data_IF_036947726565
#
_entry.id   IF_036947726565
#
_cell.length_a   1.000
_cell.length_b   1.000
_cell.length_c   1.000
_cell.angle_alpha   90.00
_cell.angle_beta   90.00
_cell.angle_gamma   90.00
#
_symmetry.space_group_name_H-M   'P 1'
#
loop_
_entity.id
_entity.type
_entity.pdbx_description
1 polymer ?
#
# COMPACT_ATOMS: atom_id res chain seq x y z
N UNK A 1 13.71 -14.84 6.70
CA UNK A 1 14.02 -15.25 5.50
C UNK A 1 13.47 -14.03 4.94
N UNK A 2 12.46 -13.88 5.23
CA UNK A 2 11.89 -11.98 4.35
C UNK A 2 12.92 -10.90 4.40
N UNK A 3 13.61 -10.80 5.22
CA UNK A 3 14.44 -9.92 5.30
C UNK A 3 15.71 -9.93 4.67
N UNK A 4 15.83 -11.05 4.61
CA UNK A 4 17.04 -11.20 3.45
C UNK A 4 16.67 -10.66 1.86
N UNK A 5 15.34 -11.22 1.79
CA UNK A 5 14.73 -11.16 0.51
C UNK A 5 14.75 -9.20 -0.03
N UNK A 6 14.28 -8.71 1.07
CA UNK A 6 14.34 -7.22 1.04
C UNK A 6 15.20 -6.54 0.89
N UNK A 7 16.50 -7.19 1.69
CA UNK A 7 18.11 -6.84 1.47
C UNK A 7 18.33 -6.39 -0.20
N UNK A 8 18.23 -7.91 -0.43
CA UNK A 8 18.72 -8.60 -1.89
C UNK A 8 17.74 -7.82 -3.26
N UNK A 9 16.48 -8.04 -3.28
CA UNK A 9 15.98 -7.41 -4.28
C UNK A 9 14.60 -6.11 -3.99
N UNK A 10 14.86 -5.05 -2.48
CA UNK A 10 13.91 -4.19 -3.01
C UNK A 10 12.70 -4.27 -1.75
N UNK A 11 12.47 -3.55 -1.18
CA UNK A 11 10.84 -3.79 -0.11
C UNK A 11 10.27 -3.75 -1.35
N UNK A 12 9.88 -2.98 -2.33
CA UNK A 12 8.80 -2.61 -3.58
C UNK A 12 8.65 -4.17 -4.24
N UNK A 13 10.40 -4.63 -4.94
CA UNK A 13 9.95 -5.67 -5.79
C UNK A 13 9.36 -7.02 -5.25
N UNK A 14 10.10 -7.41 -3.70
CA UNK A 14 9.41 -8.11 -2.69
C UNK A 14 8.06 -7.96 -2.89
N UNK A 15 7.39 -6.77 -2.57
CA UNK A 15 5.76 -6.64 -2.59
C UNK A 15 4.98 -7.20 -3.48
N UNK A 16 5.70 -6.88 -4.74
CA UNK A 16 4.77 -7.43 -6.08
C UNK A 16 4.60 -8.82 -6.33
N UNK A 17 6.39 -8.86 -6.12
CA UNK A 17 6.44 -10.84 -5.84
C UNK A 17 5.94 -11.48 -5.27
N UNK A 18 5.42 -11.32 -3.57
CA UNK A 18 4.45 -11.58 -2.96
C UNK A 18 3.33 -11.76 -3.34
N UNK A 19 2.50 -10.69 -3.95
CA UNK A 19 1.35 -10.68 -4.54
C UNK A 19 1.20 -11.19 -5.79
N UNK A 20 2.19 -11.00 -6.58
CA UNK A 20 2.07 -12.62 -7.97
C UNK A 20 1.77 -13.63 -7.13
N UNK A 21 3.19 -14.34 -6.81
CA UNK A 21 2.93 -15.39 -5.71
C UNK A 21 1.66 -15.75 -5.07
N UNK A 22 0.78 -15.06 -4.51
CA UNK A 22 -0.27 -15.47 -4.04
C UNK A 22 -1.18 -16.04 -4.53
N UNK A 23 -1.75 -15.70 -5.72
CA UNK A 23 -2.16 -15.72 -7.18
C UNK A 23 -2.00 -17.30 -7.45
N UNK A 24 -0.59 -17.88 -7.21
CA UNK A 24 -0.49 -18.91 -7.81
C UNK A 24 -0.43 -20.28 -6.52
N UNK A 25 -1.93 -21.13 -6.73
CA UNK A 25 -1.78 -21.92 -5.25
C UNK A 25 -0.82 -22.34 -4.96
N UNK A 26 0.52 -23.59 -5.80
CA UNK A 26 1.67 -23.96 -5.25
C UNK A 26 2.49 -22.69 -4.41
N UNK A 27 2.58 -21.57 -4.62
CA UNK A 27 2.90 -20.98 -3.31
C UNK A 27 2.08 -19.85 -2.65
N UNK A 28 0.51 -19.93 -2.66
CA UNK A 28 -0.19 -19.54 -1.92
C UNK A 28 0.46 -19.45 -0.11
N UNK A 29 0.71 -20.48 -0.01
CA UNK A 29 0.65 -20.64 1.36
C UNK A 29 1.88 -19.86 2.23
N UNK A 30 3.09 -20.07 1.03
CA UNK A 30 4.24 -19.75 1.66
C UNK A 30 4.46 -17.98 1.19
N UNK A 31 3.85 -17.70 0.26
CA UNK A 31 4.22 -16.00 0.08
C UNK A 31 3.27 -15.73 1.01
N UNK A 32 1.97 -15.81 1.56
CA UNK A 32 1.15 -15.56 2.79
C UNK A 32 1.48 -15.66 3.91
N UNK A 33 2.72 -16.27 4.34
CA UNK A 33 3.53 -16.55 5.73
C UNK A 33 4.09 -15.31 5.57
N UNK A 34 5.00 -15.35 4.00
CA UNK A 34 6.09 -14.31 3.75
C UNK A 34 5.66 -12.77 4.19
N UNK A 35 4.65 -12.50 3.39
CA UNK A 35 3.87 -11.54 3.44
C UNK A 35 3.57 -11.07 5.12
N UNK A 36 2.87 -11.82 5.81
CA UNK A 36 2.76 -11.82 7.29
C UNK A 36 4.13 -11.72 7.95
N UNK A 37 5.04 -11.99 7.76
CA UNK A 37 6.60 -11.84 7.98
C UNK A 37 7.22 -10.59 8.50
N UNK A 38 6.92 -10.20 6.70
CA UNK A 38 7.13 -8.98 6.62
C UNK A 38 6.35 -7.74 7.31
N UNK A 39 5.21 -7.62 7.67
CA UNK A 39 4.24 -6.67 8.59
C UNK A 39 4.55 -7.01 9.84
N UNK A 40 5.18 -8.40 10.17
CA UNK A 40 5.15 -8.12 11.76
C UNK A 40 6.99 -7.61 11.91
N UNK A 41 7.76 -8.03 11.09
CA UNK A 41 8.91 -7.41 11.08
C UNK A 41 9.01 -5.80 11.10
N UNK A 42 8.05 -5.26 9.99
CA UNK A 42 7.97 -3.43 10.30
C UNK A 42 8.01 -3.22 11.23
N UNK A 43 6.62 -3.73 12.04
CA UNK A 43 5.71 -3.43 13.40
C UNK A 43 6.51 -3.56 14.57
N UNK A 44 7.93 -4.68 14.68
CA UNK A 44 8.77 -4.92 15.33
C UNK A 44 9.87 -3.71 15.55
N UNK A 45 10.13 -3.13 14.45
CA UNK A 45 11.25 -2.08 14.03
C UNK A 45 10.46 -0.56 14.44
N UNK A 46 8.96 -0.48 14.85
CA UNK A 46 8.18 0.52 14.56
C UNK A 46 8.13 1.45 13.45
N UNK A 47 8.56 0.78 12.45
CA UNK A 47 8.38 1.63 10.57
C UNK A 47 7.20 2.12 10.67
N UNK A 48 7.08 3.76 10.43
CA UNK A 48 5.93 4.30 10.91
C UNK A 48 5.15 3.50 9.00
N UNK A 49 3.87 3.68 8.76
CA UNK A 49 3.07 3.91 7.71
C UNK A 49 3.81 4.84 6.54
N UNK A 50 4.50 5.69 6.58
CA UNK A 50 4.79 6.95 5.57
C UNK A 50 6.00 6.03 5.61
N UNK A 51 6.95 5.53 6.15
CA UNK A 51 8.12 5.01 5.93
C UNK A 51 7.62 3.70 4.72
N UNK A 52 6.84 2.60 5.39
CA UNK A 52 6.37 1.82 4.56
C UNK A 52 6.11 2.77 3.12
N UNK A 53 5.21 3.28 2.57
CA UNK A 53 4.75 3.86 1.72
C UNK A 53 5.81 4.75 0.88
N UNK A 54 6.96 5.21 1.98
CA UNK A 54 7.95 5.52 0.88
C UNK A 54 8.48 4.17 0.32
N UNK A 55 9.31 2.82 0.78
CA UNK A 55 9.96 2.47 0.66
C UNK A 55 9.19 1.14 -0.33
N UNK A 56 8.31 1.25 -0.14
CA UNK A 56 7.47 0.91 -1.39
C UNK A 56 7.22 1.24 -2.73
N UNK A 57 8.09 2.56 -2.60
CA UNK A 57 7.99 3.45 -3.75
C UNK A 57 7.12 3.85 -4.61
N UNK A 58 6.30 4.17 -3.51
CA UNK A 58 4.34 4.38 -3.71
C UNK A 58 4.35 6.05 -4.42
N UNK A 59 4.40 6.03 -5.56
CA UNK A 59 4.36 7.49 -6.35
C UNK A 59 3.04 8.22 -6.16
N UNK A 60 2.56 9.26 -5.86
CA UNK A 60 1.83 10.42 -5.89
C UNK A 60 0.87 10.58 -6.68
N UNK A 61 1.30 10.13 -8.26
CA UNK A 61 0.57 9.86 -9.24
C UNK A 61 0.48 8.70 -9.94
N UNK A 62 0.86 7.72 -9.48
CA UNK A 62 0.95 6.57 -10.01
C UNK A 62 -0.13 5.89 -9.74
N UNK A 63 -0.74 4.83 -10.36
CA UNK A 63 -2.01 4.08 -10.88
C UNK A 63 -2.35 3.35 -9.42
N UNK A 64 -3.50 3.56 -8.96
CA UNK A 64 -3.86 2.99 -7.61
C UNK A 64 -4.10 1.99 -7.26
N UNK A 65 -4.31 1.20 -8.98
CA UNK A 65 -4.38 -0.20 -9.01
C UNK A 65 -3.22 -1.19 -8.77
N UNK A 66 -1.70 -0.36 -8.31
CA UNK A 66 -0.50 -0.70 -7.94
C UNK A 66 -0.75 -1.84 -6.92
N UNK A 67 -0.58 -3.08 -7.02
CA UNK A 67 -0.62 -3.88 -5.79
C UNK A 67 0.27 -3.93 -4.28
N UNK A 68 1.21 -2.94 -4.54
CA UNK A 68 1.84 -2.74 -3.62
C UNK A 68 0.57 -1.70 -2.55
N UNK A 69 -0.06 -0.78 -2.97
CA UNK A 69 -1.14 0.03 -1.99
C UNK A 69 -2.18 -0.82 -1.47
N UNK A 70 -2.02 -2.01 -2.00
CA UNK A 70 -2.98 -3.32 -1.59
C UNK A 70 -1.66 -3.47 0.20
N UNK A 71 -0.83 -3.23 -0.28
CA UNK A 71 -0.16 -3.83 0.48
C UNK A 71 0.64 -2.79 1.75
N UNK A 72 0.67 -1.57 1.58
CA UNK A 72 0.49 -0.32 2.66
C UNK A 72 -1.01 -0.51 3.10
N UNK A 73 -2.25 -0.79 2.80
CA UNK A 73 -3.59 -0.72 3.34
C UNK A 73 -3.47 -1.86 4.66
N UNK A 74 -2.90 -2.82 4.07
CA UNK A 74 -2.81 -4.30 4.82
C UNK A 74 -1.77 -3.79 6.23
N UNK A 75 -0.46 -3.53 5.97
CA UNK A 75 0.41 -2.81 7.19
C UNK A 75 -0.42 -1.48 8.03
N UNK A 76 -0.87 -0.90 7.24
CA UNK A 76 -1.85 0.55 8.21
C UNK A 76 -2.92 -0.25 9.21
N UNK A 77 -3.38 -1.29 8.69
CA UNK A 77 -4.90 -1.77 9.57
C UNK A 77 -3.93 -3.00 10.76
N UNK A 78 -2.96 -3.67 9.89
CA UNK A 78 -1.98 -3.90 10.85
C UNK A 78 -1.87 -3.52 12.24
N UNK A 79 -0.90 -2.17 11.98
CA UNK A 79 -0.40 -1.29 13.45
C UNK A 79 -1.89 -0.47 14.19
N UNK A 80 -2.66 -0.37 13.30
CA UNK A 80 -4.33 0.45 13.58
C UNK A 80 -4.52 -1.38 15.28
N UNK A 81 -4.51 -2.40 14.48
CA UNK A 81 -5.30 -3.74 15.08
C UNK A 81 -3.90 -3.65 16.18
N UNK A 82 -2.97 -3.80 16.10
CA UNK A 82 -1.92 -4.11 17.06
C UNK A 82 -1.50 -3.02 18.31
N UNK A 83 -1.46 -1.95 18.38
CA UNK A 83 -1.37 -0.76 18.80
C UNK A 83 -2.54 0.50 19.15
N UNK A 84 -3.55 0.13 18.71
CA UNK A 84 -4.76 1.28 18.33
C UNK A 84 -4.11 2.65 17.67
N UNK A 85 -2.66 2.86 17.22
CA UNK A 85 -2.46 4.05 16.41
C UNK A 85 -2.93 4.59 15.53
N UNK A 86 -3.93 5.95 15.37
CA UNK A 86 -4.35 5.89 13.88
C UNK A 86 -3.22 6.48 12.98
N UNK A 87 -3.58 6.35 11.76
CA UNK A 87 -2.97 6.19 10.85
C UNK A 87 -2.90 7.59 9.64
N UNK A 88 -3.58 8.84 10.61
CA UNK A 88 -4.28 9.99 9.71
C UNK A 88 -3.22 10.52 8.93
N UNK A 89 -1.98 10.67 9.11
CA UNK A 89 -0.80 10.86 8.44
C UNK A 89 -0.74 10.79 7.48
N UNK A 90 -0.54 9.52 7.40
CA UNK A 90 -0.54 9.14 5.44
C UNK A 90 -1.67 9.02 4.94
N UNK A 91 -3.01 8.84 5.65
CA UNK A 91 -4.44 8.99 5.03
C UNK A 91 -4.58 10.45 4.55
N UNK A 92 -4.39 11.37 5.18
CA UNK A 92 -4.43 12.73 4.51
C UNK A 92 -2.83 12.98 3.51
N UNK A 93 -1.67 12.31 3.67
CA UNK A 93 -0.73 12.63 2.48
C UNK A 93 -1.34 12.14 1.32
N UNK A 94 -2.00 10.53 1.43
CA UNK A 94 -2.53 10.33 0.51
C UNK A 94 -3.87 10.86 -0.38
N UNK A 95 -4.77 11.75 0.26
CA UNK A 95 -5.96 12.05 0.01
C UNK A 95 -5.24 13.66 -0.86
N UNK A 96 -4.32 14.31 -0.23
CA UNK A 96 -3.94 15.55 -0.77
C UNK A 96 -3.29 15.25 -2.23
N UNK A 97 -2.46 14.15 -2.56
CA UNK A 97 -1.65 13.89 -3.57
C UNK A 97 -2.80 13.26 -4.49
N UNK A 98 -4.17 12.82 -3.97
CA UNK A 98 -4.99 12.20 -5.30
C UNK A 98 -6.02 13.94 -5.11
N UNK A 99 -6.11 14.82 -4.24
CA UNK A 99 -6.55 15.76 -5.15
C UNK A 99 -5.77 16.94 -5.91
N UNK A 100 -4.61 16.57 -5.57
CA UNK A 100 -3.78 17.42 -6.81
C UNK A 100 -3.72 16.72 -7.83
N UNK A 101 -3.60 15.14 -7.87
CA UNK A 101 -3.64 14.51 -9.51
C UNK A 101 -4.85 14.71 -10.07
N UNK A 102 -6.14 14.96 -9.57
CA UNK A 102 -7.18 14.94 -10.26
C UNK A 102 -7.48 16.50 -10.73
N UNK A 103 -6.90 17.43 -9.95
CA UNK A 103 -6.91 18.74 -10.20
C UNK A 103 -5.62 19.78 -10.99
N UNK A 104 -5.17 18.37 -11.39
CA UNK A 104 -4.04 18.88 -12.41
C UNK A 104 -4.21 19.11 -13.91
N UNK A 105 -4.41 20.22 -14.24
CA UNK A 105 -4.77 20.81 -15.69
C UNK A 105 -4.22 19.83 -17.25
N UNK A 106 -2.78 19.42 -16.51
CA UNK A 106 -2.38 18.82 -17.76
C UNK A 106 -3.01 17.63 -18.12
N UNK A 107 -4.20 16.86 -16.73
CA UNK A 107 -4.83 15.45 -17.29
C UNK A 107 -6.18 16.27 -17.84
N UNK A 108 -6.85 15.12 -18.34
CA UNK A 108 -8.43 15.32 -19.49
C UNK A 108 -9.47 15.10 -18.37
N UNK A 109 -10.48 15.68 -18.48
CA UNK A 109 -11.73 15.20 -17.60
C UNK A 109 -11.90 13.84 -17.50
N UNK A 110 -12.00 13.00 -18.59
CA UNK A 110 -11.78 11.53 -18.42
C UNK A 110 -10.95 11.05 -17.24
N UNK A 111 -9.41 11.37 -17.71
CA UNK A 111 -8.67 10.78 -16.70
C UNK A 111 -8.98 11.13 -15.48
N UNK A 112 -9.41 12.69 -14.65
CA UNK A 112 -9.88 13.02 -13.64
C UNK A 112 -11.05 12.37 -13.15
N UNK A 113 -12.01 11.71 -13.51
CA UNK A 113 -12.98 10.98 -13.49
C UNK A 113 -12.84 9.57 -12.86
N UNK A 114 -11.47 8.75 -13.88
CA UNK A 114 -11.52 7.52 -13.55
C UNK A 114 -10.09 7.78 -11.94
N UNK A 115 -9.50 8.80 -12.14
CA UNK A 115 -9.06 8.60 -11.21
C UNK A 115 -9.67 8.89 -9.34
N UNK A 116 -10.89 10.07 -9.76
CA UNK A 116 -11.81 9.72 -8.55
C UNK A 116 -12.25 8.51 -8.45
N UNK A 117 -13.05 7.33 -9.63
CA UNK A 117 -13.87 6.27 -9.46
C UNK A 117 -12.98 5.23 -9.24
N UNK A 118 -11.74 5.64 -9.05
CA UNK A 118 -10.12 4.50 -8.78
C UNK A 118 -9.70 4.64 -6.94
N UNK A 119 -10.08 5.97 -6.58
CA UNK A 119 -9.90 6.44 -4.69
C UNK A 119 -11.32 5.73 -4.15
N UNK A 120 -12.56 5.97 -5.18
CA UNK A 120 -13.70 5.01 -4.17
C UNK A 120 -13.74 3.89 -4.32
N UNK A 121 -13.07 3.11 -5.06
CA UNK A 121 -12.85 2.06 -5.50
C UNK A 121 -12.23 1.45 -3.69
N UNK A 122 -11.02 1.76 -3.97
CA UNK A 122 -10.28 1.64 -3.01
C UNK A 122 -10.31 2.18 -1.83
N UNK A 123 -11.13 3.06 -1.91
CA UNK A 123 -12.09 3.65 -0.51
C UNK A 123 -12.42 1.95 0.44
N UNK A 124 -13.49 1.80 -0.21
CA UNK A 124 -14.67 0.81 -0.33
C UNK A 124 -13.67 -0.38 0.00
N UNK A 125 -12.72 -1.00 -1.05
CA UNK A 125 -12.14 -2.21 -0.69
C UNK A 125 -11.57 -2.04 0.22
N UNK A 126 -11.01 -1.28 0.83
CA UNK A 126 -9.87 -1.49 1.59
C UNK A 126 -10.39 -0.60 3.03
N UNK A 127 -11.41 -0.42 3.63
CA UNK A 127 -12.00 0.12 4.31
C UNK A 127 -11.55 1.38 4.84
N UNK A 128 -10.95 2.04 4.43
CA UNK A 128 -10.32 2.87 4.34
C UNK A 128 -11.53 4.77 4.80
N UNK A 129 -12.10 4.00 5.42
CA UNK A 129 -13.22 5.16 6.21
C UNK A 129 -12.51 6.22 6.82
N UNK A 130 -12.47 7.85 6.02
CA UNK A 130 -12.32 9.04 6.88
C UNK A 130 -13.92 9.72 7.54
N UNK A 131 -13.82 9.57 8.86
CA UNK A 131 -14.51 9.98 9.83
C UNK A 131 -15.60 8.58 10.15
#
# INVERSE_FOLDING_TARGET
>A
MILTLMRVFGEDTVATMLEAAKKVPRTEAIATNLQKDRLNAWLRIEKSVDDVFMHLRLSTAADLTDPRFSVLSKYADFVKAKTGKSNDSVKTSILLQMVAAWNNPSKSSAEREALKKQYLSWRSDYHWDFL
#
